data_IF_536461713291
#
_entry.id   IF_536461713291
#
_cell.length_a   1.000
_cell.length_b   1.000
_cell.length_c   1.000
_cell.angle_alpha   90.00
_cell.angle_beta   90.00
_cell.angle_gamma   90.00
#
_symmetry.space_group_name_H-M   'P 1'
#
loop_
_entity.id
_entity.type
_entity.pdbx_description
1 polymer ?
#
# COMPACT_ATOMS: atom_id res chain seq x y z
N UNK A 1 -18.06 16.00 -11.58
CA UNK A 1 -18.82 15.86 -10.38
C UNK A 1 -18.51 17.06 -9.76
N UNK A 2 -19.15 17.65 -8.82
CA UNK A 2 -19.03 19.09 -8.00
C UNK A 2 -18.22 17.82 -6.78
N UNK A 3 -17.32 18.83 -6.71
CA UNK A 3 -16.13 18.61 -5.37
C UNK A 3 -16.71 18.18 -4.09
N UNK A 4 -17.96 18.61 -3.76
CA UNK A 4 -19.03 18.42 -3.17
C UNK A 4 -20.16 16.96 -2.31
N UNK A 5 -20.01 16.47 -3.76
CA UNK A 5 -20.75 15.32 -3.56
C UNK A 5 -20.08 13.90 -3.67
N UNK A 6 -19.82 13.11 -2.41
CA UNK A 6 -19.32 11.69 -2.20
C UNK A 6 -20.54 11.18 -3.01
N UNK A 7 -20.02 10.47 -4.06
CA UNK A 7 -20.43 9.46 -4.57
C UNK A 7 -20.26 7.89 -4.10
N UNK A 8 -21.09 7.06 -4.83
CA UNK A 8 -20.65 5.78 -4.45
C UNK A 8 -19.71 5.25 -4.22
N UNK A 9 -18.94 5.51 -5.22
CA UNK A 9 -17.47 5.06 -5.42
C UNK A 9 -16.72 5.48 -3.71
N UNK A 10 -16.84 6.14 -3.43
CA UNK A 10 -16.29 7.15 -2.38
C UNK A 10 -16.41 6.16 -1.33
N UNK A 11 -17.68 6.43 -0.85
CA UNK A 11 -18.63 5.46 0.26
C UNK A 11 -18.21 3.66 -0.14
N UNK A 12 -17.93 3.20 -0.97
CA UNK A 12 -17.49 2.03 -0.98
C UNK A 12 -15.91 1.85 -0.61
N UNK A 13 -15.54 2.51 -1.39
CA UNK A 13 -13.48 2.92 -0.99
C UNK A 13 -13.59 2.92 0.45
N UNK A 14 -14.25 4.04 1.42
CA UNK A 14 -14.17 3.78 2.45
C UNK A 14 -14.79 2.84 2.90
N UNK A 15 -15.25 1.94 3.11
CA UNK A 15 -15.88 0.95 3.20
C UNK A 15 -15.31 -0.13 3.51
N UNK A 16 -14.51 -0.40 2.18
CA UNK A 16 -13.34 -1.66 1.89
C UNK A 16 -12.21 -1.28 2.29
N UNK A 17 -11.59 0.44 2.90
CA UNK A 17 -10.76 0.12 3.63
C UNK A 17 -11.02 0.07 5.19
N UNK A 18 -11.67 0.42 5.95
CA UNK A 18 -12.57 0.25 6.79
C UNK A 18 -12.04 -1.22 6.78
N UNK A 19 -13.12 -2.41 6.13
CA UNK A 19 -13.01 -3.55 6.45
C UNK A 19 -11.84 -4.18 5.96
N UNK A 20 -11.02 -4.07 5.23
CA UNK A 20 -9.85 -4.57 4.80
C UNK A 20 -8.62 -4.20 5.61
N UNK A 21 -8.48 -2.75 6.77
CA UNK A 21 -7.66 -2.40 7.69
C UNK A 21 -8.05 -3.17 8.99
N UNK A 22 -9.57 -3.18 8.88
CA UNK A 22 -9.59 -4.36 10.32
C UNK A 22 -9.17 -5.47 10.24
N UNK A 23 -9.55 -6.63 9.13
CA UNK A 23 -8.67 -7.83 8.94
C UNK A 23 -7.37 -7.81 8.68
N UNK A 24 -6.78 -6.69 8.35
CA UNK A 24 -5.43 -7.01 8.09
C UNK A 24 -4.79 -6.49 9.56
N UNK A 25 -5.20 -5.59 10.77
CA UNK A 25 -5.05 -5.46 11.67
C UNK A 25 -5.41 -6.78 12.62
N UNK A 26 -6.46 -7.52 12.61
CA UNK A 26 -6.84 -8.60 13.18
C UNK A 26 -5.63 -9.69 13.33
N UNK A 27 -5.72 -9.85 11.78
CA UNK A 27 -4.73 -10.81 11.41
C UNK A 27 -3.14 -10.50 12.22
N UNK A 28 -2.70 -9.93 11.73
CA UNK A 28 -1.61 -9.12 12.40
C UNK A 28 -1.54 -9.25 13.99
N UNK A 29 -2.81 -8.53 14.12
CA UNK A 29 -2.91 -8.90 15.99
C UNK A 29 -2.72 -9.94 17.06
N UNK A 30 -3.31 -11.29 15.67
CA UNK A 30 -3.67 -12.99 15.61
C UNK A 30 -2.17 -13.41 16.17
N UNK A 31 -1.33 -12.51 15.38
CA UNK A 31 0.23 -12.81 14.98
C UNK A 31 1.08 -12.63 16.25
N UNK A 32 1.07 -11.59 16.56
CA UNK A 32 1.56 -11.36 17.71
C UNK A 32 0.79 -11.64 19.20
N UNK A 33 2.04 -12.53 19.72
CA UNK A 33 2.16 -12.83 21.02
C UNK A 33 1.60 -12.08 21.90
N UNK A 34 0.84 -11.90 22.37
CA UNK A 34 0.54 -10.68 23.66
C UNK A 34 1.08 -11.22 25.15
N UNK A 35 1.63 -12.47 24.88
CA UNK A 35 2.14 -13.24 26.32
C UNK A 35 3.36 -12.77 26.50
N UNK A 36 3.84 -12.14 25.59
CA UNK A 36 5.29 -11.50 25.48
C UNK A 36 5.75 -9.73 25.65
N UNK A 37 4.53 -9.38 26.12
CA UNK A 37 5.03 -7.69 26.38
C UNK A 37 4.86 -7.79 28.13
N UNK A 38 4.44 -8.45 28.55
CA UNK A 38 4.95 -7.83 30.14
C UNK A 38 6.11 -8.52 30.97
N UNK A 39 6.67 -7.44 31.19
CA UNK A 39 7.94 -7.82 31.64
C UNK A 39 8.16 -8.43 32.57
N UNK A 40 7.46 -9.30 32.85
CA UNK A 40 7.80 -10.38 34.14
C UNK A 40 8.75 -11.84 33.11
N UNK A 41 9.86 -12.01 33.22
CA UNK A 41 10.28 -12.83 32.53
C UNK A 41 10.35 -12.95 30.96
N UNK A 42 11.04 -12.29 30.53
CA UNK A 42 11.80 -11.74 29.08
C UNK A 42 11.85 -12.80 28.05
N UNK A 43 10.50 -13.20 27.78
CA UNK A 43 10.58 -14.22 26.19
C UNK A 43 10.77 -13.41 25.06
N UNK A 44 11.75 -13.41 23.93
CA UNK A 44 12.33 -12.65 22.88
C UNK A 44 11.14 -12.80 22.32
N UNK A 45 10.36 -13.39 21.97
CA UNK A 45 9.59 -13.62 20.94
C UNK A 45 8.42 -13.07 20.55
N UNK A 46 8.15 -11.88 21.54
CA UNK A 46 6.98 -11.17 21.60
C UNK A 46 7.50 -9.81 20.57
N UNK A 47 9.10 -9.48 20.61
CA UNK A 47 9.65 -8.60 20.03
C UNK A 47 9.66 -8.79 18.90
N UNK A 48 10.56 -9.87 18.43
CA UNK A 48 10.46 -10.02 16.60
C UNK A 48 9.35 -10.23 16.03
N UNK A 49 8.34 -11.22 16.97
CA UNK A 49 6.55 -10.88 15.92
C UNK A 49 6.04 -9.37 15.66
N UNK A 50 6.67 -8.76 16.85
CA UNK A 50 6.10 -6.78 16.86
C UNK A 50 6.58 -6.53 15.48
N UNK A 51 8.44 -6.36 15.44
CA UNK A 51 9.43 -5.73 14.39
C UNK A 51 8.67 -6.92 12.57
N UNK A 52 8.44 -7.82 13.34
CA UNK A 52 7.46 -8.18 11.96
C UNK A 52 6.48 -7.45 11.30
N UNK A 53 5.91 -7.86 11.74
CA UNK A 53 4.49 -6.80 11.81
C UNK A 53 4.56 -5.09 11.81
N UNK A 54 5.63 -4.98 12.26
CA UNK A 54 6.33 -3.28 11.74
C UNK A 54 6.58 -3.38 10.58
N UNK A 55 7.28 -4.15 10.21
CA UNK A 55 8.22 -4.32 8.87
C UNK A 55 6.81 -4.41 7.44
N UNK A 56 6.28 -4.78 7.85
CA UNK A 56 5.11 -5.43 6.68
C UNK A 56 4.32 -4.05 6.88
N UNK A 57 3.66 -3.44 7.81
CA UNK A 57 3.06 -2.28 7.56
C UNK A 57 4.40 -0.76 7.01
N UNK A 58 5.16 -1.06 7.71
CA UNK A 58 6.10 -0.06 6.41
C UNK A 58 6.36 -0.40 5.07
N UNK A 59 6.54 -1.90 4.73
CA UNK A 59 6.55 -2.32 3.26
C UNK A 59 5.57 -1.89 2.64
N UNK A 60 4.32 -1.98 3.13
CA UNK A 60 3.21 -1.98 2.60
C UNK A 60 2.80 -0.34 2.06
N UNK A 61 2.91 0.32 3.25
CA UNK A 61 2.85 2.06 3.29
C UNK A 61 3.91 2.68 2.44
N UNK A 62 4.95 2.27 2.55
CA UNK A 62 6.27 2.51 1.54
C UNK A 62 5.84 2.18 0.12
N UNK A 63 5.32 0.39 -0.08
CA UNK A 63 4.80 0.25 -1.45
C UNK A 63 3.65 1.25 -1.95
N UNK A 64 2.50 1.73 -1.35
CA UNK A 64 1.60 2.35 -1.62
C UNK A 64 2.12 3.62 -1.81
N UNK A 65 2.70 4.40 -1.12
CA UNK A 65 3.98 5.92 -1.74
C UNK A 65 4.22 5.55 -2.95
N UNK A 66 5.32 4.66 -3.16
CA UNK A 66 5.74 4.17 -4.42
C UNK A 66 4.62 3.98 -5.80
N UNK A 67 3.34 3.66 -5.68
CA UNK A 67 2.24 3.22 -6.85
C UNK A 67 2.14 4.68 -6.83
N UNK A 68 1.92 5.66 -5.98
CA UNK A 68 1.36 6.65 -6.18
C UNK A 68 2.21 7.19 -7.15
N UNK A 69 3.51 7.56 -7.19
CA UNK A 69 4.61 7.79 -8.01
C UNK A 69 4.65 7.62 -9.28
N UNK A 70 4.80 5.83 -9.32
CA UNK A 70 4.93 5.33 -10.34
C UNK A 70 3.45 5.82 -11.26
N UNK A 71 2.14 6.14 -10.77
CA UNK A 71 1.06 6.28 -11.54
C UNK A 71 0.99 8.01 -12.29
N UNK A 72 2.06 8.42 -11.31
CA UNK A 72 2.60 9.94 -11.78
C UNK A 72 3.10 10.27 -12.95
N UNK A 73 4.44 9.40 -12.94
CA UNK A 73 5.30 9.14 -13.83
C UNK A 73 5.16 8.01 -15.03
N UNK A 74 4.16 7.20 -15.01
CA UNK A 74 3.59 6.40 -16.40
C UNK A 74 2.26 6.60 -16.87
N UNK A 75 1.60 7.68 -16.21
CA UNK A 75 0.17 8.07 -16.55
C UNK A 75 -0.18 9.44 -17.41
N UNK A 76 -1.38 9.73 -18.17
CA UNK A 76 -1.88 10.97 -18.36
C UNK A 76 -2.67 11.70 -17.44
N UNK A 77 -2.95 12.79 -17.09
CA UNK A 77 -4.08 13.13 -16.96
C UNK A 77 -5.66 12.92 -17.51
N UNK A 78 -6.68 12.91 -16.98
CA UNK A 78 -8.00 12.95 -17.58
C UNK A 78 -8.46 14.28 -18.07
N UNK A 79 -8.30 15.03 -17.11
CA UNK A 79 -8.55 16.73 -17.26
C UNK A 79 -7.47 17.58 -16.46
N UNK A 80 -8.16 18.65 -16.69
CA UNK A 80 -7.03 19.52 -16.07
C UNK A 80 -7.52 20.13 -14.46
N UNK A 81 -6.52 19.95 -13.56
CA UNK A 81 -6.69 20.11 -12.42
C UNK A 81 -5.35 20.11 -11.62
N UNK A 82 -5.42 20.22 -10.16
CA UNK A 82 -3.86 19.99 -9.16
C UNK A 82 -2.90 18.75 -9.56
N UNK A 83 -3.86 17.68 -9.94
CA UNK A 83 -3.25 16.01 -10.49
C UNK A 83 -2.54 16.07 -11.77
N UNK A 84 -2.66 17.09 -12.95
CA UNK A 84 -2.62 17.63 -14.07
C UNK A 84 -1.27 18.55 -13.96
N UNK A 85 -1.08 19.20 -12.94
CA UNK A 85 0.27 19.51 -12.73
C UNK A 85 1.47 18.83 -12.96
N UNK A 86 1.21 17.74 -11.99
CA UNK A 86 2.00 16.88 -11.87
C UNK A 86 2.18 15.58 -12.49
N UNK A 87 1.16 15.37 -13.55
CA UNK A 87 0.78 14.90 -14.50
C UNK A 87 1.04 15.45 -16.19
N UNK A 88 2.77 15.35 -16.37
CA UNK A 88 3.78 15.40 -17.40
C UNK A 88 4.03 16.45 -17.73
N UNK A 89 4.73 16.86 -16.25
CA UNK A 89 6.15 17.14 -16.05
C UNK A 89 7.25 15.93 -15.26
N UNK A 90 6.92 14.64 -14.99
CA UNK A 90 7.52 13.73 -14.43
C UNK A 90 7.43 12.87 -15.76
N UNK A 91 8.85 11.96 -15.98
CA UNK A 91 8.71 11.06 -16.56
C UNK A 91 8.86 9.57 -16.34
N UNK A 92 8.55 8.65 -16.87
CA UNK A 92 9.41 7.14 -16.31
C UNK A 92 10.91 6.92 -15.55
N UNK A 93 11.78 8.35 -15.69
CA UNK A 93 13.27 8.10 -15.25
C UNK A 93 13.51 8.87 -13.72
N UNK A 94 12.01 9.68 -13.59
CA UNK A 94 11.98 10.79 -12.09
C UNK A 94 11.53 9.16 -11.23
N UNK A 95 10.57 8.01 -11.56
CA UNK A 95 10.30 6.73 -10.92
C UNK A 95 11.54 6.02 -10.44
N UNK A 96 12.83 6.41 -11.03
CA UNK A 96 14.21 5.10 -10.71
C UNK A 96 14.24 5.73 -9.09
N UNK A 97 14.38 6.89 -8.93
CA UNK A 97 15.00 7.21 -7.08
C UNK A 97 14.53 6.60 -6.53
N UNK A 98 12.86 7.04 -6.53
CA UNK A 98 11.54 6.56 -5.50
C UNK A 98 11.70 4.65 -5.73
N UNK A 99 11.68 4.16 -7.06
CA UNK A 99 11.56 2.70 -6.24
C UNK A 99 12.69 2.10 -6.10
N UNK A 100 14.24 2.50 -6.20
CA UNK A 100 15.87 2.67 -5.17
C UNK A 100 15.26 2.87 -4.01
N UNK A 101 14.39 3.96 -3.46
CA UNK A 101 14.45 4.18 -1.96
C UNK A 101 13.51 3.29 -1.33
N UNK A 102 12.81 2.51 -1.98
CA UNK A 102 11.63 1.71 -1.62
C UNK A 102 12.18 -0.18 -1.16
N UNK A 103 13.86 -0.15 -1.87
CA UNK A 103 13.84 -1.54 -1.62
C UNK A 103 13.95 -1.30 0.30
N UNK A 104 14.84 -0.90 0.40
CA UNK A 104 15.19 -0.82 2.06
C UNK A 104 14.11 -1.44 2.77
N UNK A 105 12.84 -0.91 2.64
CA UNK A 105 11.60 -1.45 3.09
C UNK A 105 11.10 -3.22 2.81
N UNK A 106 11.45 -3.32 1.77
CA UNK A 106 10.93 -4.77 1.43
C UNK A 106 12.06 -5.75 2.49
N UNK A 107 13.37 -4.73 2.85
CA UNK A 107 14.55 -6.01 3.40
C UNK A 107 13.88 -6.02 4.84
N UNK A 108 13.38 -4.95 5.33
CA UNK A 108 13.15 -5.10 6.82
C UNK A 108 12.62 -6.08 7.79
N UNK A 109 12.10 -7.55 7.15
CA UNK A 109 11.70 -8.68 8.01
C UNK A 109 12.42 -9.62 7.31
N UNK A 110 14.26 -9.55 6.75
CA UNK A 110 15.25 -10.36 6.10
C UNK A 110 15.82 -10.84 7.48
N UNK A 111 15.70 -12.27 7.42
CA UNK A 111 15.36 -13.34 6.19
C UNK A 111 14.06 -13.56 6.00
N UNK A 112 13.40 -13.14 6.44
CA UNK A 112 12.07 -13.61 6.56
C UNK A 112 10.98 -12.80 5.12
N UNK A 113 10.93 -13.12 3.99
CA UNK A 113 10.10 -12.54 3.04
C UNK A 113 8.69 -11.85 3.20
N UNK A 114 8.26 -11.38 4.41
CA UNK A 114 6.89 -10.88 4.31
C UNK A 114 6.85 -9.32 4.20
N UNK A 115 8.14 -7.91 4.51
CA UNK A 115 7.86 -6.83 3.96
C UNK A 115 8.43 -6.81 2.62
N UNK A 116 9.09 -8.00 1.94
CA UNK A 116 9.13 -7.87 0.52
C UNK A 116 8.05 -8.15 -0.32
N UNK A 117 6.97 -9.33 -0.13
CA UNK A 117 5.78 -9.30 -0.03
C UNK A 117 4.98 -8.81 -0.11
N UNK A 118 4.63 -7.95 0.88
CA UNK A 118 4.07 -6.63 1.31
C UNK A 118 3.95 -5.85 0.03
N UNK A 119 5.26 -5.29 0.00
CA UNK A 119 6.01 -4.16 -1.55
C UNK A 119 5.44 -4.59 -2.46
N UNK A 120 5.75 -6.05 -3.03
CA UNK A 120 4.90 -6.70 -4.31
C UNK A 120 3.73 -6.44 -4.23
N UNK A 121 2.99 -7.01 -3.21
CA UNK A 121 1.59 -6.58 -3.04
C UNK A 121 1.14 -5.43 -3.48
N UNK A 122 1.77 -4.80 -2.94
CA UNK A 122 1.08 -3.03 -2.78
C UNK A 122 1.28 -2.85 -4.14
N UNK A 123 2.44 -2.89 -5.27
CA UNK A 123 2.16 -2.57 -6.58
C UNK A 123 1.55 -3.17 -7.58
N UNK A 124 1.29 -4.93 -7.15
CA UNK A 124 0.50 -5.05 -8.07
C UNK A 124 -0.87 -4.88 -7.90
N UNK A 125 -1.46 -4.76 -6.41
CA UNK A 125 -2.63 -4.25 -6.06
C UNK A 125 -3.51 -2.84 -6.69
N UNK A 126 -2.09 -1.94 -7.07
CA UNK A 126 -2.87 -1.27 -7.81
C UNK A 126 -2.66 -1.37 -9.72
N UNK A 127 -2.50 -2.13 -10.25
CA UNK A 127 -2.27 -2.62 -11.45
C UNK A 127 -4.05 -2.58 -11.81
N UNK A 128 -4.94 -3.40 -11.24
CA UNK A 128 -5.99 -3.23 -11.46
C UNK A 128 -7.10 -1.72 -11.67
N UNK A 129 -6.61 -0.98 -10.92
CA UNK A 129 -7.23 0.47 -10.86
C UNK A 129 -6.56 0.78 -11.93
N UNK A 130 -5.25 1.25 -11.98
CA UNK A 130 -4.72 1.91 -13.14
C UNK A 130 -5.44 1.44 -14.15
N UNK A 131 -5.38 -0.15 -15.02
CA UNK A 131 -6.08 -0.62 -15.87
C UNK A 131 -7.40 -0.04 -15.99
N UNK A 132 -8.50 -0.26 -15.16
CA UNK A 132 -9.60 0.45 -15.06
C UNK A 132 -9.73 2.14 -15.62
N UNK A 133 -8.98 2.62 -14.96
CA UNK A 133 -8.79 4.18 -14.70
C UNK A 133 -8.79 4.70 -16.47
N UNK A 134 -7.49 3.79 -17.27
CA UNK A 134 -6.78 4.12 -18.52
C UNK A 134 -7.91 3.99 -19.48
N UNK A 135 -8.78 2.98 -19.09
CA UNK A 135 -9.96 2.05 -20.08
C UNK A 135 -11.54 3.15 -19.90
N UNK A 136 -11.12 3.49 -18.66
CA UNK A 136 -12.87 4.04 -18.74
C UNK A 136 -12.76 5.44 -18.75
N UNK A 137 -11.77 6.18 -17.98
CA UNK A 137 -12.13 7.44 -17.54
C UNK A 137 -11.02 8.29 -18.19
N UNK A 138 -10.10 7.84 -19.29
CA UNK A 138 -9.22 8.30 -20.62
C UNK A 138 -7.85 8.31 -19.47
N UNK A 139 -7.41 8.08 -18.57
CA UNK A 139 -6.57 8.64 -18.21
C UNK A 139 -6.15 8.29 -16.78
N UNK A 140 -5.55 9.35 -15.52
CA UNK A 140 -5.47 9.16 -14.30
C UNK A 140 -6.12 10.65 -13.93
N UNK A 141 -6.51 10.68 -12.44
CA UNK A 141 -6.76 11.91 -11.87
C UNK A 141 -6.58 11.40 -10.20
N UNK A 142 -6.79 12.84 -9.49
CA UNK A 142 -6.35 12.75 -8.18
C UNK A 142 -6.71 11.56 -7.14
N UNK A 143 -8.54 11.59 -7.39
CA UNK A 143 -9.23 10.73 -6.95
C UNK A 143 -8.34 8.87 -7.56
N UNK A 144 -7.98 9.06 -8.88
CA UNK A 144 -7.93 7.47 -8.73
C UNK A 144 -6.81 7.24 -8.10
N UNK A 145 -5.22 8.20 -7.91
CA UNK A 145 -4.16 8.16 -7.67
C UNK A 145 -4.44 7.43 -5.79
N UNK A 146 -5.13 8.46 -5.22
CA UNK A 146 -5.95 7.88 -3.98
C UNK A 146 -6.44 6.96 -3.96
N UNK A 147 -7.29 6.30 -4.57
CA UNK A 147 -7.79 4.89 -4.30
C UNK A 147 -6.64 4.29 -4.96
N UNK A 148 -6.29 4.80 -5.32
CA UNK A 148 -4.44 3.25 -6.03
C UNK A 148 -3.84 2.92 -4.71
N UNK A 149 -3.66 4.54 -3.50
CA UNK A 149 -2.86 4.38 -2.36
C UNK A 149 -3.55 3.53 -1.58
N UNK A 150 -4.77 3.66 -1.30
CA UNK A 150 -5.24 2.84 -0.38
C UNK A 150 -5.58 1.51 -0.75
N UNK A 151 -5.94 0.97 -1.93
CA UNK A 151 -6.18 -0.15 -2.45
C UNK A 151 -4.79 -1.42 -2.47
N UNK A 152 -3.50 -0.08 -2.61
CA UNK A 152 -2.05 -1.13 -2.82
C UNK A 152 -2.03 -1.16 -1.10
N UNK A 153 -1.93 0.09 -0.23
CA UNK A 153 -2.09 -0.19 1.08
C UNK A 153 -2.44 -1.73 1.75
N UNK A 154 -4.00 -1.94 1.05
CA UNK A 154 -4.62 -3.10 1.87
C UNK A 154 -3.70 -4.37 0.89
N UNK A 155 -3.50 -4.47 -0.14
CA UNK A 155 -3.11 -5.39 -0.77
C UNK A 155 -1.66 -5.99 -0.46
N UNK A 156 -0.93 -4.89 -0.16
CA UNK A 156 0.55 -5.34 0.35
C UNK A 156 0.23 -5.68 1.89
N UNK A 157 -0.47 -4.91 2.79
CA UNK A 157 -0.73 -5.24 4.03
C UNK A 157 -1.33 -7.38 4.12
N UNK A 158 -2.09 -7.47 3.27
CA UNK A 158 -2.65 -8.62 3.09
C UNK A 158 -1.47 -9.70 2.67
N UNK A 159 -1.13 -9.54 1.93
CA UNK A 159 -0.15 -10.10 0.87
C UNK A 159 0.88 -10.74 2.00
N UNK A 160 1.78 -9.42 2.98
CA UNK A 160 2.82 -9.61 3.73
C UNK A 160 2.22 -10.50 5.00
N UNK A 161 1.14 -9.93 5.53
CA UNK A 161 0.60 -11.14 6.09
C UNK A 161 0.39 -12.56 5.62
N UNK A 162 -0.10 -13.18 4.95
CA UNK A 162 -0.10 -14.34 4.09
C UNK A 162 1.39 -14.77 3.93
N UNK A 163 2.58 -14.17 3.37
CA UNK A 163 3.75 -14.22 3.36
C UNK A 163 3.85 -14.98 5.13
N UNK A 164 3.76 -13.61 5.86
CA UNK A 164 4.27 -14.30 7.54
C UNK A 164 3.25 -15.28 8.18
N UNK A 165 2.14 -15.83 7.63
CA UNK A 165 1.66 -17.23 8.42
C UNK A 165 1.73 -18.30 7.47
N UNK A 166 2.23 -18.45 6.50
CA UNK A 166 2.47 -19.52 5.87
C UNK A 166 3.89 -20.45 5.06
N UNK A 167 4.70 -19.53 6.25
CA UNK A 167 6.55 -19.53 5.53
C UNK A 167 6.99 -20.32 6.81
#
# INVERSE_FOLDING_TARGET
>A
MRDTTVGVGAFLLITLAVAGLTLAGLALAGEVSTASIIIEGGSFEGIESAVTALGVVVAAEVGAKLVMVLLVCAGTATHEGMAAELLGEAGPRDAVLPALLALPAGALTWPHPAAAVALAGALLGAVPVWLWSTRNLGGLSGDVIGASNEIARLAGLHAGVIAWTVW
#
